data_IF_750746117504
#
_entry.id   IF_750746117504
#
_cell.length_a   1.000
_cell.length_b   1.000
_cell.length_c   1.000
_cell.angle_alpha   90.00
_cell.angle_beta   90.00
_cell.angle_gamma   90.00
#
_symmetry.space_group_name_H-M   'P 1'
#
loop_
_entity.id
_entity.type
_entity.pdbx_description
1 polymer ?
#
# COMPACT_ATOMS: atom_id res chain seq x y z
N UNK A 1 -1.12 -12.21 -0.47
CA UNK A 1 -1.29 -10.80 -0.02
C UNK A 1 -1.42 -10.45 1.52
N UNK A 2 -0.60 -9.93 1.79
CA UNK A 2 -1.33 -9.23 3.18
C UNK A 2 -1.84 -8.13 3.17
N UNK A 3 -2.77 -8.25 3.64
CA UNK A 3 -3.28 -6.41 4.13
C UNK A 3 -3.28 -6.09 5.38
N UNK A 4 -2.66 -4.77 5.98
CA UNK A 4 -2.71 -4.02 7.32
C UNK A 4 -3.46 -3.30 7.83
N UNK A 5 -4.35 -2.77 8.38
CA UNK A 5 -5.13 -2.68 8.65
C UNK A 5 -5.24 -2.14 10.51
N UNK A 6 -5.19 -1.06 10.49
CA UNK A 6 -5.40 -0.56 12.31
C UNK A 6 -5.98 -0.85 12.98
N UNK A 7 -7.47 -0.18 12.26
CA UNK A 7 -8.72 -0.09 12.92
C UNK A 7 -9.17 -1.33 13.03
N UNK A 8 -9.67 -1.98 14.43
CA UNK A 8 -9.79 -3.16 14.42
C UNK A 8 -11.25 -3.84 13.79
N UNK A 9 -12.20 -2.50 13.99
CA UNK A 9 -13.59 -2.98 13.02
C UNK A 9 -13.62 -3.33 11.43
N UNK A 10 -12.51 -2.68 11.19
CA UNK A 10 -12.43 -2.57 9.55
C UNK A 10 -11.32 -3.96 9.04
N UNK A 11 -10.71 -4.44 10.29
CA UNK A 11 -9.85 -5.46 10.08
C UNK A 11 -11.03 -6.60 10.64
N UNK A 12 -11.91 -6.68 11.17
CA UNK A 12 -12.46 -7.61 11.23
C UNK A 12 -13.72 -7.70 10.03
N UNK A 13 -14.26 -6.65 9.21
CA UNK A 13 -14.67 -6.88 8.17
C UNK A 13 -13.61 -7.37 7.21
N UNK A 14 -13.06 -6.94 7.08
CA UNK A 14 -12.05 -7.44 6.35
C UNK A 14 -12.03 -8.98 5.74
N UNK A 15 -11.89 -9.41 7.57
CA UNK A 15 -11.57 -10.62 7.56
C UNK A 15 -12.56 -11.50 7.45
N UNK A 16 -14.05 -11.33 7.54
CA UNK A 16 -14.90 -11.59 7.07
C UNK A 16 -15.11 -11.37 5.68
N UNK A 17 -14.94 -10.56 5.09
CA UNK A 17 -15.31 -10.37 3.73
C UNK A 17 -14.28 -11.30 3.10
N UNK A 18 -13.03 -11.65 3.47
CA UNK A 18 -12.10 -12.97 2.75
C UNK A 18 -12.22 -14.06 2.67
N UNK A 19 -13.14 -14.25 4.11
CA UNK A 19 -13.70 -15.62 4.20
C UNK A 19 -15.14 -15.96 2.99
N UNK A 20 -15.94 -14.89 3.12
CA UNK A 20 -17.60 -14.81 2.98
C UNK A 20 -16.94 -15.34 1.22
N UNK A 21 -15.91 -14.48 0.85
CA UNK A 21 -15.61 -14.24 -0.99
C UNK A 21 -14.55 -15.34 -0.87
N UNK A 22 -14.53 -16.34 -0.46
CA UNK A 22 -13.21 -17.24 -0.42
C UNK A 22 -11.89 -16.96 -1.08
N UNK A 23 -11.62 -15.33 -0.87
CA UNK A 23 -10.52 -15.51 -1.13
C UNK A 23 -9.22 -16.18 -0.88
N UNK A 24 -8.55 -17.03 -1.66
CA UNK A 24 -7.48 -17.69 -1.25
C UNK A 24 -6.27 -16.66 -1.06
N UNK A 25 -4.90 -17.39 -0.90
CA UNK A 25 -4.33 -16.66 -0.20
C UNK A 25 -3.95 -14.91 0.21
N UNK A 26 -4.90 -14.47 1.18
CA UNK A 26 -5.39 -13.42 1.35
C UNK A 26 -5.24 -13.60 2.81
N UNK A 27 -4.19 -12.76 3.66
CA UNK A 27 -4.04 -12.25 5.32
C UNK A 27 -4.35 -10.88 5.50
N UNK A 28 -5.07 -10.80 6.73
CA UNK A 28 -5.42 -9.59 7.16
C UNK A 28 -5.02 -9.61 8.59
N UNK A 29 -3.78 -8.78 8.82
CA UNK A 29 -3.00 -8.52 9.87
C UNK A 29 -3.82 -7.19 10.75
N UNK A 30 -3.98 -7.19 12.07
CA UNK A 30 -4.76 -6.38 12.22
C UNK A 30 -3.67 -5.39 13.40
N UNK A 31 -3.09 -4.65 12.60
CA UNK A 31 -1.95 -3.49 13.04
C UNK A 31 -1.37 -1.97 12.60
N UNK A 32 -1.06 -1.63 13.17
CA UNK A 32 -0.06 -0.37 12.62
C UNK A 32 1.01 -0.98 11.35
N UNK A 33 1.16 -0.37 10.46
CA UNK A 33 2.40 -0.47 9.90
C UNK A 33 3.49 -0.70 10.16
N UNK A 34 3.79 0.29 11.45
CA UNK A 34 4.85 0.23 12.21
C UNK A 34 5.34 -0.96 12.69
N UNK A 35 4.16 -1.27 13.74
CA UNK A 35 4.14 -2.83 14.63
C UNK A 35 4.06 -4.03 13.70
N UNK A 36 4.10 -4.17 12.53
CA UNK A 36 4.28 -5.69 11.47
C UNK A 36 5.54 -6.23 11.83
N UNK A 37 5.48 -7.76 12.08
CA UNK A 37 6.64 -8.52 12.16
C UNK A 37 7.87 -7.83 11.24
N UNK A 38 9.32 -8.33 12.27
CA UNK A 38 10.10 -8.06 10.65
C UNK A 38 10.28 -9.19 9.54
N UNK A 39 9.92 -10.25 10.33
CA UNK A 39 9.35 -11.86 9.19
C UNK A 39 9.06 -11.02 7.95
N UNK A 40 8.29 -10.07 8.32
CA UNK A 40 7.25 -9.61 6.63
C UNK A 40 8.07 -8.31 5.96
N UNK A 41 10.10 -7.93 6.14
CA UNK A 41 10.56 -7.49 5.98
C UNK A 41 11.36 -7.38 4.46
N UNK A 42 11.36 -6.82 3.30
CA UNK A 42 11.91 -7.19 1.91
C UNK A 42 11.14 -8.93 1.38
N UNK A 43 9.81 -8.83 2.06
CA UNK A 43 8.90 -10.19 1.63
C UNK A 43 8.47 -10.22 0.52
N UNK A 44 8.26 -9.05 -0.26
CA UNK A 44 6.78 -8.40 -1.08
C UNK A 44 8.06 -8.19 -2.45
N UNK A 45 6.90 -8.63 -3.43
CA UNK A 45 7.63 -7.80 -5.07
C UNK A 45 6.67 -6.48 -4.77
N UNK A 46 5.95 -5.98 -4.74
CA UNK A 46 4.89 -4.70 -4.43
C UNK A 46 4.06 -4.41 -3.37
N UNK A 47 4.33 -3.31 -2.51
CA UNK A 47 3.47 -2.79 -1.73
C UNK A 47 2.78 -1.67 -2.38
N UNK A 48 1.32 -1.69 -1.77
CA UNK A 48 0.74 -0.80 -2.46
C UNK A 48 0.06 0.01 -0.99
N UNK A 49 -0.17 1.34 -0.95
CA UNK A 49 -0.82 2.14 0.09
C UNK A 49 -1.64 3.11 -0.64
N UNK A 50 -3.05 3.35 0.00
CA UNK A 50 -4.11 4.56 0.23
C UNK A 50 -4.02 5.15 1.25
N UNK A 51 -4.36 6.37 1.89
CA UNK A 51 -4.67 6.84 2.62
C UNK A 51 -3.89 6.58 4.25
N UNK A 52 -2.64 6.02 3.71
CA UNK A 52 -2.17 5.89 4.94
C UNK A 52 -1.26 6.80 5.25
N UNK A 53 -1.16 8.05 5.36
CA UNK A 53 -0.51 9.00 6.19
C UNK A 53 0.10 10.37 4.91
N UNK A 54 0.97 10.70 4.94
CA UNK A 54 1.87 11.98 4.19
C UNK A 54 2.27 10.34 3.36
N UNK A 55 2.44 11.04 1.90
CA UNK A 55 3.09 10.23 0.85
C UNK A 55 4.04 9.77 0.70
N UNK A 56 5.26 10.78 1.02
CA UNK A 56 6.97 10.24 1.08
C UNK A 56 7.04 9.73 2.43
N UNK A 57 6.11 9.48 3.63
CA UNK A 57 6.25 8.57 4.86
C UNK A 57 5.82 7.21 4.37
N UNK A 58 4.78 7.25 3.69
CA UNK A 58 4.42 6.19 3.38
C UNK A 58 4.87 5.10 2.33
N UNK A 59 5.70 6.21 1.34
CA UNK A 59 6.36 5.52 0.47
C UNK A 59 7.71 4.83 1.15
N UNK A 60 8.40 5.50 1.92
CA UNK A 60 9.70 4.93 2.64
C UNK A 60 9.14 3.72 3.84
N UNK A 61 7.87 3.58 4.38
CA UNK A 61 7.64 2.62 5.00
C UNK A 61 7.49 1.49 4.01
N UNK A 62 6.54 1.57 2.98
CA UNK A 62 6.53 0.74 2.09
C UNK A 62 7.78 -0.07 1.85
N UNK A 63 9.12 1.01 1.10
CA UNK A 63 10.38 0.49 1.00
C UNK A 63 11.17 -0.74 1.84
N UNK A 64 10.89 -0.59 2.93
CA UNK A 64 11.45 -1.67 4.22
C UNK A 64 10.61 -3.00 4.04
N UNK A 65 9.42 -3.05 2.97
CA UNK A 65 8.53 -4.30 3.23
C UNK A 65 8.55 -5.04 1.81
N UNK A 66 9.36 -4.31 0.85
CA UNK A 66 9.63 -4.63 -0.65
C UNK A 66 11.07 -5.42 -0.94
N UNK A 67 11.08 -6.43 -1.25
CA UNK A 67 12.65 -7.00 -1.69
C UNK A 67 13.44 -6.35 -2.71
N UNK A 68 14.66 -6.27 -2.62
CA UNK A 68 15.50 -5.45 -3.88
C UNK A 68 14.74 -5.83 -5.28
N UNK A 69 14.80 -4.48 -5.50
CA UNK A 69 13.68 -4.58 -7.05
C UNK A 69 12.23 -4.62 -7.23
N UNK A 70 11.86 -4.83 -5.76
CA UNK A 70 10.57 -4.72 -5.79
C UNK A 70 9.85 -2.77 -5.39
N UNK A 71 8.47 -3.14 -5.91
CA UNK A 71 8.19 -2.04 -6.16
C UNK A 71 7.52 -1.11 -5.10
N UNK A 72 6.82 -0.02 -4.63
CA UNK A 72 5.77 0.90 -3.73
C UNK A 72 5.36 1.68 -4.52
N UNK A 73 3.97 1.21 -4.89
CA UNK A 73 2.90 2.59 -5.38
C UNK A 73 1.96 2.76 -4.42
N UNK A 74 2.10 4.44 -3.94
CA UNK A 74 1.02 5.04 -2.62
C UNK A 74 0.10 5.65 -4.11
N UNK A 75 -1.13 6.63 -3.41
CA UNK A 75 -2.20 7.03 -4.41
C UNK A 75 -1.54 8.47 -3.86
N UNK A 76 -1.31 9.44 -5.40
CA UNK A 76 -0.84 10.57 -5.50
C UNK A 76 -1.66 11.77 -4.66
N UNK A 77 -1.08 12.45 -4.40
CA UNK A 77 -1.53 13.96 -4.07
C UNK A 77 -2.55 14.56 -5.40
N UNK A 78 -4.25 15.24 -4.95
CA UNK A 78 -4.42 15.77 -6.10
C UNK A 78 -3.27 16.96 -7.13
N UNK A 79 -2.21 17.93 -5.83
CA UNK A 79 -1.40 18.37 -6.49
C UNK A 79 -0.04 18.04 -6.36
N UNK A 80 1.12 17.96 -7.64
CA UNK A 80 2.25 17.19 -7.49
C UNK A 80 3.25 17.91 -6.78
N UNK A 81 3.05 19.47 -6.95
CA UNK A 81 4.10 20.26 -6.34
C UNK A 81 4.86 19.74 -4.41
N UNK A 82 4.43 18.94 -4.49
CA UNK A 82 5.12 18.88 -2.97
C UNK A 82 6.03 17.42 -2.47
N UNK A 83 5.67 16.58 -4.12
CA UNK A 83 6.25 15.42 -3.85
C UNK A 83 7.36 15.48 -4.08
N UNK A 84 9.17 15.04 -2.83
CA UNK A 84 10.10 15.17 -3.10
C UNK A 84 11.02 13.85 -3.72
N UNK A 85 10.11 12.86 -3.74
CA UNK A 85 10.70 11.34 -3.60
C UNK A 85 9.55 11.03 -4.64
N UNK A 86 9.89 9.52 -5.20
CA UNK A 86 9.31 8.83 -6.00
C UNK A 86 8.99 9.58 -7.54
N UNK A 87 8.19 8.84 -8.40
CA UNK A 87 8.02 9.37 -9.60
C UNK A 87 6.33 9.14 -9.41
N UNK A 88 5.89 10.42 -9.90
CA UNK A 88 4.55 10.79 -9.49
C UNK A 88 4.10 10.50 -11.12
N UNK A 89 2.86 9.69 -11.11
CA UNK A 89 2.88 8.83 -12.26
C UNK A 89 1.14 9.20 -12.42
N UNK A 90 0.22 9.48 -13.40
CA UNK A 90 -1.21 9.64 -13.63
C UNK A 90 -1.17 8.71 -14.56
N UNK A 91 -2.20 8.01 -14.24
CA UNK A 91 -2.81 6.66 -14.77
C UNK A 91 -4.02 6.95 -15.36
N UNK A 92 -3.73 6.68 -16.49
CA UNK A 92 -5.82 6.84 -17.44
C UNK A 92 -6.24 5.41 -17.20
N UNK A 93 -7.70 5.93 -16.99
CA UNK A 93 -8.56 4.91 -16.63
C UNK A 93 -9.87 4.64 -17.66
N UNK A 94 -10.34 3.37 -17.82
CA UNK A 94 -11.76 3.50 -18.29
C UNK A 94 -12.57 4.61 -17.97
N UNK A 95 -13.31 4.98 -18.95
CA UNK A 95 -14.10 6.31 -18.74
C UNK A 95 -13.30 7.85 -19.07
N UNK A 96 -11.99 7.93 -19.56
CA UNK A 96 -11.59 9.11 -19.24
C UNK A 96 -11.41 9.74 -18.12
N UNK A 97 -11.37 9.30 -16.67
CA UNK A 97 -10.86 9.60 -15.47
C UNK A 97 -9.46 9.11 -15.28
N UNK A 98 -8.74 10.21 -14.28
CA UNK A 98 -7.54 9.81 -14.37
C UNK A 98 -7.39 9.04 -12.71
N UNK A 99 -6.17 8.75 -12.71
CA UNK A 99 -5.69 8.72 -11.12
C UNK A 99 -4.10 8.53 -10.86
N UNK A 100 -3.90 9.26 -9.90
CA UNK A 100 -2.55 9.84 -9.96
C UNK A 100 -1.74 8.97 -8.40
N UNK A 101 -0.56 8.84 -8.97
CA UNK A 101 0.21 7.34 -8.00
C UNK A 101 1.35 8.51 -7.66
N UNK A 102 2.64 8.08 -6.63
CA UNK A 102 3.52 7.96 -6.34
C UNK A 102 4.39 7.16 -6.43
N UNK A 103 5.27 6.53 -7.08
CA UNK A 103 5.98 5.35 -7.11
C UNK A 103 7.40 4.81 -7.25
N UNK A 104 7.86 4.37 -6.70
CA UNK A 104 9.50 4.20 -5.76
C UNK A 104 10.21 2.62 -6.24
N UNK A 105 11.01 2.45 -6.24
CA UNK A 105 11.81 0.90 -6.26
C UNK A 105 12.75 0.69 -5.21
N UNK A 106 12.62 -0.13 -4.71
CA UNK A 106 13.70 -0.77 -3.63
C UNK A 106 15.10 -1.49 -4.11
#
# INVERSE_FOLDING_TARGET
>A
MLLVESRQRRASFLKTAVRELELVDVEILSERVLSVPSRWRKAFDVAVARCAGDVESTLKLGLGFVRTGGMVAVSGPPDPCGVKIGRYTVVQLPGGRTRSFVVDSA
#
